data_IF_737935613207
#
_entry.id   IF_737935613207
#
_cell.length_a   1.000
_cell.length_b   1.000
_cell.length_c   1.000
_cell.angle_alpha   90.00
_cell.angle_beta   90.00
_cell.angle_gamma   90.00
#
_symmetry.space_group_name_H-M   'P 1'
#
loop_
_entity.id
_entity.type
_entity.pdbx_description
1 polymer ?
#
# COMPACT_ATOMS: atom_id res chain seq x y z
N UNK A 1 47.95 10.41 84.92
CA UNK A 1 46.48 8.79 84.48
C UNK A 1 47.31 9.14 83.03
N UNK A 2 47.78 7.76 82.90
CA UNK A 2 48.56 6.92 82.05
C UNK A 2 48.38 7.07 80.53
N UNK A 3 49.63 7.06 79.98
CA UNK A 3 49.57 7.34 78.01
C UNK A 3 49.20 5.21 78.06
N UNK A 4 48.56 5.39 76.18
CA UNK A 4 48.53 4.22 75.22
C UNK A 4 48.24 3.64 74.86
N UNK A 5 48.37 3.33 73.76
CA UNK A 5 47.01 2.82 72.48
C UNK A 5 46.60 1.41 72.69
N UNK A 6 45.56 0.68 71.79
CA UNK A 6 45.65 -0.11 70.96
C UNK A 6 44.28 -0.54 70.25
N UNK A 7 44.31 -0.08 69.03
CA UNK A 7 43.33 -0.98 67.96
C UNK A 7 41.87 -1.18 67.59
N UNK A 8 40.96 -0.89 66.48
CA UNK A 8 40.56 -1.97 65.25
C UNK A 8 39.31 -1.88 65.32
N UNK A 9 38.76 -2.22 64.06
CA UNK A 9 37.78 -2.30 63.57
C UNK A 9 36.68 -1.73 63.18
N UNK A 10 36.54 -1.18 61.82
CA UNK A 10 34.99 -0.30 61.03
C UNK A 10 34.36 -1.72 61.35
N UNK A 11 32.92 -1.98 61.11
CA UNK A 11 32.48 -2.34 59.92
C UNK A 11 31.57 -1.13 59.22
N UNK A 12 30.59 -1.39 58.07
CA UNK A 12 29.78 0.43 57.74
C UNK A 12 28.33 -1.01 57.92
N UNK A 13 27.19 -0.21 58.26
CA UNK A 13 26.37 -0.34 57.80
C UNK A 13 25.13 1.07 57.81
N UNK A 14 24.53 0.96 57.34
CA UNK A 14 22.79 2.04 57.38
C UNK A 14 23.55 3.50 56.87
N UNK A 15 23.61 4.12 55.82
CA UNK A 15 22.43 5.00 55.52
C UNK A 15 23.23 5.43 53.63
N UNK A 16 21.98 3.87 53.40
CA UNK A 16 21.26 3.92 51.92
C UNK A 16 19.90 4.49 51.99
N UNK A 17 20.10 6.00 51.48
CA UNK A 17 18.61 6.51 51.06
C UNK A 17 18.84 8.23 50.99
N UNK A 18 20.04 7.98 50.02
CA UNK A 18 20.06 9.58 49.27
C UNK A 18 19.92 9.81 47.52
N UNK A 19 19.12 8.42 47.07
CA UNK A 19 18.39 8.75 45.96
C UNK A 19 17.60 9.59 45.44
N UNK A 20 18.33 10.79 45.40
CA UNK A 20 17.84 12.41 44.81
C UNK A 20 17.03 11.46 43.57
N UNK A 21 15.38 12.29 43.85
CA UNK A 21 14.38 12.07 42.44
C UNK A 21 15.52 12.61 41.34
N UNK A 22 16.27 12.45 40.83
CA UNK A 22 16.09 12.48 39.10
C UNK A 22 14.84 12.73 38.49
N UNK A 23 14.21 14.16 38.52
CA UNK A 23 13.11 14.16 38.28
C UNK A 23 13.37 13.60 36.52
N UNK A 24 12.42 12.73 36.11
CA UNK A 24 12.36 12.75 34.88
C UNK A 24 11.99 14.24 33.96
N UNK A 25 12.58 15.15 33.79
CA UNK A 25 11.86 15.77 33.00
C UNK A 25 11.59 15.12 31.89
N UNK A 26 9.57 15.02 31.88
CA UNK A 26 8.99 14.92 30.41
C UNK A 26 9.55 15.74 29.56
N UNK A 27 10.34 15.77 29.00
CA UNK A 27 10.16 16.37 27.54
C UNK A 27 9.09 15.95 27.16
N UNK A 28 8.52 17.18 27.39
CA UNK A 28 7.20 17.55 26.93
C UNK A 28 6.91 17.13 25.22
N UNK A 29 6.64 16.20 24.79
CA UNK A 29 6.03 15.94 23.59
C UNK A 29 5.63 16.83 22.95
N UNK A 30 6.33 17.48 22.12
CA UNK A 30 6.06 19.18 22.27
C UNK A 30 4.26 19.10 21.80
N UNK A 31 3.58 19.58 22.65
CA UNK A 31 2.26 19.97 22.81
C UNK A 31 1.60 20.24 21.09
N UNK A 32 0.85 19.79 20.46
CA UNK A 32 0.26 19.94 19.24
C UNK A 32 0.00 21.55 19.19
N UNK A 33 1.17 22.05 18.12
CA UNK A 33 1.65 23.60 17.93
C UNK A 33 0.04 23.90 17.63
N UNK A 34 -0.28 25.20 18.50
CA UNK A 34 -1.64 25.78 17.85
C UNK A 34 -1.86 25.71 16.59
N UNK A 35 -0.77 26.50 15.63
CA UNK A 35 -0.95 26.54 14.22
C UNK A 35 -0.76 25.50 13.06
N UNK A 36 -0.73 24.01 14.06
CA UNK A 36 -0.98 22.92 13.47
C UNK A 36 -2.40 22.28 13.71
N UNK A 37 -3.68 22.91 13.69
CA UNK A 37 -4.64 22.62 14.47
C UNK A 37 -5.97 21.87 13.24
N UNK A 38 -5.10 21.84 11.90
CA UNK A 38 -5.76 20.97 10.61
C UNK A 38 -4.24 20.41 10.25
N UNK A 39 -4.27 19.33 9.50
CA UNK A 39 -3.70 18.86 8.26
C UNK A 39 -4.37 17.86 7.21
N UNK A 40 -4.05 17.40 6.11
CA UNK A 40 -4.38 16.16 5.43
C UNK A 40 -3.01 15.47 4.85
N UNK A 41 -3.66 14.05 4.94
CA UNK A 41 -2.40 13.25 4.44
C UNK A 41 -3.24 11.53 4.02
N UNK A 42 -2.41 11.31 2.85
CA UNK A 42 -2.93 10.29 2.16
C UNK A 42 -2.99 9.08 3.37
N UNK A 43 -4.33 8.12 3.03
CA UNK A 43 -4.15 7.25 3.91
C UNK A 43 -3.43 6.09 3.93
N UNK A 44 -2.65 5.44 4.73
CA UNK A 44 -1.49 4.19 4.92
C UNK A 44 -0.70 4.53 3.89
N UNK A 45 -0.16 3.94 3.38
CA UNK A 45 1.04 3.55 2.68
C UNK A 45 0.08 4.24 0.95
N UNK A 46 0.46 4.74 0.95
CA UNK A 46 -0.43 5.00 -0.66
C UNK A 46 0.63 4.52 -1.88
N UNK A 47 0.41 3.07 -2.66
CA UNK A 47 0.77 3.17 -4.00
C UNK A 47 -0.36 2.02 -4.17
N UNK A 48 -0.94 2.48 -4.98
CA UNK A 48 -2.00 2.11 -5.79
C UNK A 48 -1.40 1.58 -7.20
N UNK A 49 -2.37 0.16 -7.18
CA UNK A 49 -1.91 -0.10 -9.03
C UNK A 49 -2.99 -0.33 -9.46
N UNK A 50 -3.33 -0.05 -10.84
CA UNK A 50 -4.40 0.02 -11.69
C UNK A 50 -4.22 -0.45 -13.03
N UNK A 51 -5.21 -1.25 -13.22
CA UNK A 51 -5.26 -2.39 -14.44
C UNK A 51 -6.10 -2.04 -15.61
N UNK A 52 -6.25 -1.85 -16.24
CA UNK A 52 -7.36 -1.77 -17.67
C UNK A 52 -7.29 -3.53 -18.24
N UNK A 53 -6.15 -4.40 -17.94
CA UNK A 53 -5.94 -5.57 -18.67
C UNK A 53 -7.28 -6.69 -18.51
N UNK A 54 -8.06 -6.57 -17.47
CA UNK A 54 -9.43 -7.22 -17.40
C UNK A 54 -10.57 -6.31 -17.57
N UNK A 55 -9.98 -5.16 -18.31
CA UNK A 55 -11.72 -4.35 -18.44
C UNK A 55 -12.01 -4.32 -20.13
N UNK A 56 -13.04 -4.62 -20.59
CA UNK A 56 -13.38 -4.68 -21.89
C UNK A 56 -12.86 -3.39 -22.80
N UNK A 57 -12.06 -3.94 -23.93
CA UNK A 57 -11.93 -2.83 -24.82
C UNK A 57 -12.57 -1.21 -25.22
N UNK A 58 -13.74 -1.49 -24.88
CA UNK A 58 -14.88 0.08 -25.46
C UNK A 58 -14.48 0.76 -23.69
N UNK A 59 -14.39 0.26 -22.85
CA UNK A 59 -12.93 1.03 -21.27
C UNK A 59 -12.24 1.60 -21.78
N UNK A 60 -12.11 2.82 -22.17
CA UNK A 60 -11.24 3.78 -22.22
C UNK A 60 -10.61 4.74 -20.77
N UNK A 61 -11.38 4.77 -20.19
CA UNK A 61 -10.98 5.46 -18.84
C UNK A 61 -12.12 4.95 -17.31
N UNK A 62 -11.62 4.93 -16.42
CA UNK A 62 -11.93 4.89 -15.22
C UNK A 62 -11.81 6.18 -14.20
N UNK A 63 -12.62 6.02 -13.11
CA UNK A 63 -12.04 6.75 -11.82
C UNK A 63 -11.82 6.22 -10.54
N UNK A 64 -10.37 6.53 -10.09
CA UNK A 64 -10.11 5.81 -8.69
C UNK A 64 -10.26 7.08 -7.52
N UNK A 65 -10.09 6.36 -6.65
CA UNK A 65 -10.73 7.66 -5.21
C UNK A 65 -9.67 7.06 -4.67
N UNK A 66 -8.31 8.43 -3.90
CA UNK A 66 -7.36 8.18 -3.40
C UNK A 66 -7.93 8.61 -2.35
N UNK A 67 -8.05 7.81 -0.60
CA UNK A 67 -8.26 8.13 0.22
C UNK A 67 -7.02 9.38 0.88
N UNK A 68 -7.60 10.66 1.72
CA UNK A 68 -7.25 11.24 2.10
C UNK A 68 -7.52 11.26 3.86
N UNK A 69 -7.03 11.22 5.01
CA UNK A 69 -7.25 11.61 6.12
C UNK A 69 -7.17 12.80 6.44
N UNK A 70 -8.18 13.14 7.61
CA UNK A 70 -8.04 14.66 7.80
C UNK A 70 -8.12 14.60 9.09
N UNK A 71 -6.99 15.79 10.07
CA UNK A 71 -7.34 15.94 11.22
C UNK A 71 -7.27 17.52 11.43
N UNK A 72 -8.57 17.42 11.66
CA UNK A 72 -9.10 18.71 11.64
C UNK A 72 -9.75 19.25 12.72
N UNK A 73 -9.80 20.73 13.16
CA UNK A 73 -11.28 21.25 14.03
C UNK A 73 -12.78 21.27 13.54
N UNK A 74 -13.64 20.07 14.00
CA UNK A 74 -15.19 19.86 13.40
C UNK A 74 -15.49 20.92 13.35
N UNK A 75 -15.45 22.36 13.83
CA UNK A 75 -16.36 23.56 14.04
C UNK A 75 -16.10 24.60 13.04
N UNK A 76 -15.25 23.89 12.06
CA UNK A 76 -14.34 24.84 11.47
C UNK A 76 -15.28 24.50 9.71
N UNK A 77 -15.79 25.69 8.92
CA UNK A 77 -16.25 24.96 7.56
C UNK A 77 -15.09 25.90 6.82
N UNK A 78 -15.28 25.56 5.26
CA UNK A 78 -14.61 26.33 4.38
C UNK A 78 -13.12 25.89 4.22
N UNK A 79 -12.78 24.62 4.42
CA UNK A 79 -11.31 23.82 4.59
C UNK A 79 -11.31 23.36 2.98
N UNK A 80 -10.00 23.69 2.78
CA UNK A 80 -9.38 23.11 1.29
C UNK A 80 -8.72 22.26 1.63
N UNK A 81 -8.04 21.62 0.22
CA UNK A 81 -7.29 20.89 0.58
C UNK A 81 -6.21 20.75 -1.00
N UNK A 82 -4.91 21.43 -0.43
CA UNK A 82 -4.04 21.57 -2.32
C UNK A 82 -3.55 20.12 -2.50
N UNK A 83 -3.32 19.44 -4.03
CA UNK A 83 -2.76 18.55 -4.51
C UNK A 83 -2.21 18.77 -6.32
N UNK A 84 -1.02 18.34 -5.62
CA UNK A 84 -0.35 18.58 -7.31
C UNK A 84 0.33 17.54 -7.63
N UNK A 85 0.55 16.69 -9.15
CA UNK A 85 0.61 15.39 -9.59
C UNK A 85 1.96 16.02 -10.81
N UNK A 86 2.50 14.70 -10.58
CA UNK A 86 3.81 14.48 -11.39
C UNK A 86 3.89 13.14 -12.26
N UNK A 87 4.11 13.29 -13.56
CA UNK A 87 4.50 11.98 -14.17
C UNK A 87 5.62 11.40 -14.11
N UNK A 88 6.20 9.79 -13.82
CA UNK A 88 7.58 9.27 -13.13
C UNK A 88 7.32 8.19 -14.15
N UNK A 89 8.81 7.77 -15.10
CA UNK A 89 9.24 8.84 -16.01
C UNK A 89 8.04 9.86 -16.51
N UNK A 90 8.63 10.97 -16.86
CA UNK A 90 7.65 12.32 -17.73
C UNK A 90 7.28 11.18 -18.96
N UNK A 91 6.32 10.55 -19.07
CA UNK A 91 6.18 10.25 -20.52
C UNK A 91 4.51 10.98 -20.89
N UNK A 92 4.65 11.76 -22.44
CA UNK A 92 3.80 12.64 -22.67
C UNK A 92 2.36 11.76 -22.99
N UNK A 93 2.28 10.43 -23.12
CA UNK A 93 1.45 9.37 -23.15
C UNK A 93 0.76 9.29 -22.20
N UNK A 94 0.92 9.52 -21.01
CA UNK A 94 -0.02 9.08 -19.97
C UNK A 94 -1.25 10.32 -19.80
N UNK A 95 -1.88 10.26 -19.20
CA UNK A 95 -3.29 10.81 -19.56
C UNK A 95 -4.04 10.68 -18.33
N UNK A 96 -4.62 11.65 -17.30
CA UNK A 96 -5.53 11.62 -16.26
C UNK A 96 -6.10 13.01 -15.64
N UNK A 97 -6.83 13.46 -14.96
CA UNK A 97 -7.58 14.26 -14.39
C UNK A 97 -7.89 14.34 -12.94
N UNK A 98 -7.57 15.20 -12.47
CA UNK A 98 -7.85 15.29 -11.08
C UNK A 98 -8.47 16.86 -10.64
N UNK A 99 -9.08 16.59 -9.59
CA UNK A 99 -8.99 17.89 -8.74
C UNK A 99 -8.38 18.37 -7.83
N UNK A 100 -7.12 19.83 -8.56
CA UNK A 100 -6.14 19.98 -7.62
C UNK A 100 -6.64 20.91 -6.10
N UNK A 101 -8.18 20.85 -5.81
CA UNK A 101 -8.49 21.38 -4.67
C UNK A 101 -9.50 21.02 -4.60
N UNK A 102 -9.61 20.17 -3.17
CA UNK A 102 -10.28 19.27 -2.94
C UNK A 102 -11.08 20.42 -1.55
N UNK A 103 -12.69 20.68 -1.53
CA UNK A 103 -13.18 21.31 -0.54
C UNK A 103 -13.77 20.29 0.56
N UNK A 104 -13.54 20.57 1.51
CA UNK A 104 -13.79 19.64 3.17
C UNK A 104 -15.06 19.95 3.43
N UNK A 105 -15.80 19.43 3.83
CA UNK A 105 -17.08 19.89 4.72
C UNK A 105 -16.59 20.10 6.44
N UNK A 106 -17.36 20.74 7.44
CA UNK A 106 -17.67 20.82 8.33
C UNK A 106 -17.60 19.42 8.79
N UNK A 107 -16.92 19.25 9.67
CA UNK A 107 -16.80 18.15 11.16
C UNK A 107 -16.60 16.46 9.89
N UNK A 108 -15.62 16.97 8.68
CA UNK A 108 -15.66 15.60 7.39
C UNK A 108 -13.78 15.04 8.28
N UNK A 109 -13.43 14.04 8.59
CA UNK A 109 -12.56 12.86 9.45
C UNK A 109 -11.90 12.95 8.21
N UNK A 110 -12.44 12.29 6.93
CA UNK A 110 -12.01 11.89 5.55
C UNK A 110 -12.32 12.79 4.55
N UNK A 111 -12.08 12.90 3.28
CA UNK A 111 -12.43 13.07 2.04
C UNK A 111 -11.00 12.23 0.93
N UNK A 112 -11.47 12.14 -0.13
CA UNK A 112 -11.01 11.63 -1.45
C UNK A 112 -10.24 12.85 -2.67
N UNK A 113 -9.63 11.89 -3.68
CA UNK A 113 -8.94 12.65 -4.48
C UNK A 113 -9.69 11.93 -5.67
N UNK A 114 -10.44 12.42 -6.37
CA UNK A 114 -10.96 11.42 -7.80
C UNK A 114 -9.66 11.71 -8.31
N UNK A 115 -9.64 10.76 -9.11
CA UNK A 115 -8.21 10.82 -9.93
C UNK A 115 -9.25 9.78 -11.39
N UNK A 116 -9.44 10.35 -12.44
CA UNK A 116 -9.74 9.79 -13.66
C UNK A 116 -8.60 9.51 -14.47
N UNK A 117 -8.49 8.06 -14.74
CA UNK A 117 -7.65 7.61 -15.46
C UNK A 117 -7.55 7.28 -17.00
N UNK A 118 -6.70 7.33 -17.94
CA UNK A 118 -7.70 6.89 -19.23
C UNK A 118 -6.32 5.78 -20.02
N UNK A 119 -7.09 4.98 -20.43
CA UNK A 119 -6.24 3.84 -21.00
C UNK A 119 -5.23 4.10 -22.64
N UNK A 120 -4.41 4.54 -22.17
CA UNK A 120 -3.60 5.20 -23.75
C UNK A 120 -2.78 3.88 -24.08
N UNK A 121 -2.59 4.12 -25.59
CA UNK A 121 -1.43 3.24 -26.16
C UNK A 121 0.24 2.55 -25.61
N UNK A 122 0.38 3.34 -24.90
CA UNK A 122 1.68 2.87 -24.06
C UNK A 122 1.07 1.90 -23.23
N UNK A 123 0.46 2.14 -22.70
CA UNK A 123 0.03 1.11 -21.16
C UNK A 123 0.39 -0.37 -21.88
N UNK A 124 0.04 -0.32 -22.76
CA UNK A 124 -0.03 -1.97 -23.64
C UNK A 124 1.35 -2.46 -22.93
N UNK A 125 2.39 -1.80 -23.34
CA UNK A 125 3.76 -2.52 -23.14
C UNK A 125 4.64 -1.28 -21.86
N UNK A 126 4.34 -0.44 -20.77
CA UNK A 126 5.02 0.02 -20.08
C UNK A 126 4.17 0.42 -19.02
N UNK A 127 4.68 0.53 -17.80
CA UNK A 127 3.67 1.02 -16.38
C UNK A 127 3.89 2.57 -16.65
N UNK A 128 3.04 3.27 -16.58
CA UNK A 128 2.79 4.56 -16.26
C UNK A 128 2.91 4.65 -14.72
N UNK A 129 3.40 5.83 -13.83
CA UNK A 129 3.50 6.45 -12.66
C UNK A 129 3.04 7.45 -12.51
N UNK A 130 2.08 8.06 -11.98
CA UNK A 130 1.24 9.57 -11.51
C UNK A 130 1.46 9.56 -9.65
N UNK A 131 2.72 10.77 -9.32
CA UNK A 131 2.87 10.85 -7.66
C UNK A 131 2.05 12.27 -7.62
N UNK A 132 0.82 12.03 -6.80
CA UNK A 132 0.13 12.88 -6.26
C UNK A 132 1.02 13.49 -5.36
N UNK A 133 0.35 14.82 -4.42
CA UNK A 133 1.77 15.42 -3.30
C UNK A 133 0.22 16.32 -2.72
N UNK A 134 -0.07 16.37 -1.89
CA UNK A 134 -0.84 17.46 -0.81
C UNK A 134 -0.10 18.14 -0.15
N UNK A 135 0.07 19.37 -1.14
CA UNK A 135 0.72 20.64 -0.37
C UNK A 135 -0.18 21.27 0.41
N UNK A 136 0.72 22.75 0.85
CA UNK A 136 -0.47 23.24 2.41
C UNK A 136 -1.18 24.44 1.36
N UNK A 137 -1.97 24.20 1.99
CA UNK A 137 -3.26 24.99 1.19
C UNK A 137 -3.46 26.11 2.54
N UNK A 138 -4.31 27.23 2.07
CA UNK A 138 -4.21 28.54 3.34
C UNK A 138 -4.96 28.08 4.74
N UNK A 139 -5.62 27.06 4.64
CA UNK A 139 -6.49 26.49 5.98
C UNK A 139 -6.53 24.93 6.32
N UNK A 140 -5.13 24.26 5.60
CA UNK A 140 -4.80 23.05 6.09
C UNK A 140 -3.67 22.63 5.61
N UNK A 141 -2.85 22.41 6.45
CA UNK A 141 -1.60 21.67 6.51
C UNK A 141 -0.95 20.30 5.62
N UNK A 142 0.25 20.22 5.19
CA UNK A 142 0.31 18.56 4.50
C UNK A 142 0.84 18.24 5.63
N UNK A 143 0.29 16.95 5.90
CA UNK A 143 0.16 15.99 7.40
C UNK A 143 1.67 14.86 7.62
N UNK A 144 2.03 14.24 7.94
CA UNK A 144 3.00 13.92 7.98
C UNK A 144 4.45 13.81 6.67
N UNK A 145 4.82 14.01 6.56
CA UNK A 145 6.03 14.04 5.14
C UNK A 145 5.71 12.57 4.21
N UNK A 146 5.97 11.48 5.08
CA UNK A 146 6.27 9.99 4.41
C UNK A 146 4.44 9.67 3.92
N UNK A 147 3.66 10.37 4.73
CA UNK A 147 2.10 10.41 4.43
C UNK A 147 1.35 11.23 3.32
N UNK A 148 2.31 12.20 2.42
CA UNK A 148 2.10 13.13 1.43
C UNK A 148 1.77 12.85 0.34
N UNK A 149 2.87 11.81 0.12
CA UNK A 149 2.57 11.56 -1.25
C UNK A 149 1.87 10.30 -1.55
N UNK A 150 1.17 9.93 -2.94
CA UNK A 150 0.93 8.77 -3.60
C UNK A 150 1.19 8.49 -4.18
N UNK A 151 1.44 7.38 -4.40
CA UNK A 151 1.98 6.85 -6.01
C UNK A 151 0.74 6.03 -6.74
N UNK A 152 0.44 6.60 -7.89
CA UNK A 152 -0.77 5.73 -8.94
C UNK A 152 0.51 4.99 -10.06
N UNK A 153 -0.24 3.81 -10.00
CA UNK A 153 0.95 2.75 -10.76
C UNK A 153 -0.38 2.20 -12.07
N UNK A 154 -0.43 3.05 -13.43
CA UNK A 154 -1.30 2.47 -14.30
C UNK A 154 -0.88 1.70 -15.37
N UNK A 155 -1.49 0.64 -15.87
CA UNK A 155 -0.67 -0.08 -16.71
C UNK A 155 -2.47 -0.78 -17.40
N UNK A 156 -1.96 -1.24 -18.73
CA UNK A 156 -3.04 -2.31 -19.38
C UNK A 156 -2.50 -3.71 -19.27
N UNK A 157 -1.70 -4.17 -18.53
CA UNK A 157 -1.54 -5.58 -18.34
C UNK A 157 -1.73 -6.00 -16.79
N UNK A 158 -1.77 -7.51 -17.00
CA UNK A 158 -2.20 -8.70 -15.70
C UNK A 158 -1.24 -8.13 -14.39
N UNK A 159 -1.74 -7.47 -13.59
CA UNK A 159 -0.63 -7.12 -12.67
C UNK A 159 -0.80 -8.77 -11.31
N UNK A 160 0.56 -9.26 -11.17
CA UNK A 160 0.74 -10.22 -9.98
C UNK A 160 -0.12 -10.11 -9.02
N UNK A 161 -0.62 -10.83 -8.79
CA UNK A 161 -1.59 -10.89 -7.35
C UNK A 161 -1.01 -11.29 -6.54
N UNK A 162 -0.82 -10.46 -5.26
CA UNK A 162 0.14 -10.51 -4.26
C UNK A 162 0.05 -11.82 -3.54
N UNK A 163 -1.07 -12.83 -3.74
CA UNK A 163 -1.09 -14.20 -3.15
C UNK A 163 -0.09 -14.99 -4.05
N UNK A 164 0.12 -15.05 -5.03
CA UNK A 164 0.51 -15.85 -6.28
C UNK A 164 2.05 -16.02 -5.80
N UNK A 165 2.31 -17.09 -5.72
CA UNK A 165 3.66 -17.37 -5.00
C UNK A 165 3.75 -17.26 -3.65
N UNK A 166 2.78 -17.14 -2.53
CA UNK A 166 3.23 -17.34 -1.52
C UNK A 166 3.42 -18.37 -0.30
N UNK A 167 3.88 -19.24 -1.66
CA UNK A 167 4.16 -21.00 -0.71
C UNK A 167 5.08 -21.30 -0.25
N UNK A 168 5.32 -22.01 0.69
CA UNK A 168 6.23 -22.38 1.66
C UNK A 168 7.89 -22.71 0.90
N UNK A 169 7.66 -23.11 -0.34
CA UNK A 169 8.93 -23.83 -0.93
C UNK A 169 8.76 -24.07 -2.33
N UNK A 170 9.43 -23.49 -3.50
CA UNK A 170 8.98 -23.74 -4.55
C UNK A 170 8.30 -25.16 -5.49
N UNK A 171 8.54 -25.94 -4.16
CA UNK A 171 8.50 -27.34 -4.36
C UNK A 171 7.08 -27.69 -4.12
N UNK A 172 6.27 -26.28 -3.24
CA UNK A 172 4.82 -26.62 -3.40
C UNK A 172 3.39 -25.95 -4.01
N UNK A 173 4.83 -24.88 -4.73
CA UNK A 173 3.68 -24.02 -5.66
C UNK A 173 2.81 -24.77 -6.36
N UNK A 174 1.40 -25.10 -6.74
CA UNK A 174 0.87 -25.85 -7.50
C UNK A 174 0.27 -24.74 -9.33
N UNK A 175 0.82 -23.54 -8.93
CA UNK A 175 0.49 -22.76 -9.72
C UNK A 175 1.80 -21.89 -10.52
N UNK A 176 2.76 -22.30 -10.28
CA UNK A 176 4.01 -22.17 -10.13
C UNK A 176 4.48 -20.75 -10.42
N UNK A 177 5.69 -20.42 -11.43
CA UNK A 177 6.09 -18.76 -11.29
C UNK A 177 5.07 -18.27 -12.42
N UNK A 178 4.29 -17.01 -11.94
CA UNK A 178 3.88 -16.12 -12.22
C UNK A 178 4.49 -15.76 -13.65
N UNK A 179 3.58 -15.71 -14.79
CA UNK A 179 3.84 -14.75 -16.22
C UNK A 179 2.70 -14.29 -16.75
N UNK A 180 2.86 -14.07 -18.33
CA UNK A 180 1.52 -12.94 -18.72
C UNK A 180 0.63 -13.66 -19.53
N UNK A 181 1.18 -15.30 -19.55
CA UNK A 181 0.40 -16.14 -20.34
C UNK A 181 -0.50 -16.86 -19.14
N UNK A 182 -0.07 -17.28 -18.13
CA UNK A 182 -0.49 -17.98 -17.02
C UNK A 182 -1.68 -16.72 -16.19
N UNK A 183 -1.54 -15.41 -16.03
CA UNK A 183 -2.19 -14.63 -15.93
C UNK A 183 -3.39 -14.77 -16.38
N UNK A 184 -2.94 -14.63 -18.04
CA UNK A 184 -4.31 -14.39 -19.08
C UNK A 184 -5.06 -15.14 -19.30
N UNK A 185 -4.54 -16.53 -19.29
CA UNK A 185 -5.47 -17.77 -19.01
C UNK A 185 -6.12 -18.09 -17.15
N UNK A 186 -5.62 -17.64 -16.43
CA UNK A 186 -6.55 -17.48 -15.29
C UNK A 186 -7.44 -16.51 -15.09
N UNK A 187 -7.45 -15.23 -15.62
CA UNK A 187 -8.15 -14.31 -15.79
C UNK A 187 -10.09 -15.05 -16.72
N UNK A 188 -9.07 -15.58 -18.07
CA UNK A 188 -10.06 -16.21 -18.64
C UNK A 188 -10.99 -17.63 -18.12
N UNK A 189 -10.30 -17.74 -17.17
CA UNK A 189 -11.22 -19.27 -15.91
C UNK A 189 -11.95 -18.61 -15.41
N UNK A 190 -11.58 -17.68 -14.75
CA UNK A 190 -12.07 -17.40 -13.57
C UNK A 190 -12.76 -15.36 -13.37
N UNK A 191 -12.10 -14.90 -14.48
CA UNK A 191 -12.91 -13.18 -14.65
C UNK A 191 -12.25 -12.90 -13.33
N UNK A 192 -11.52 -12.65 -12.67
CA UNK A 192 -10.50 -12.02 -11.64
C UNK A 192 -9.60 -13.00 -11.15
N UNK A 193 -8.63 -12.15 -10.12
CA UNK A 193 -7.79 -12.78 -9.39
C UNK A 193 -7.73 -12.90 -7.98
N UNK A 194 -8.79 -13.51 -7.37
CA UNK A 194 -9.15 -13.87 -6.05
C UNK A 194 -7.94 -14.85 -5.45
N UNK A 195 -7.80 -14.77 -4.22
CA UNK A 195 -7.29 -15.85 -3.59
C UNK A 195 -8.24 -17.23 -3.76
N UNK A 196 -8.13 -18.30 -4.31
CA UNK A 196 -9.21 -19.13 -3.44
C UNK A 196 -8.41 -19.83 -2.37
N UNK A 197 -7.24 -19.55 -2.13
CA UNK A 197 -7.17 -20.17 -0.77
C UNK A 197 -7.53 -19.36 0.52
N UNK A 198 -8.09 -18.03 0.23
CA UNK A 198 -9.16 -17.12 1.07
C UNK A 198 -7.46 -16.82 2.50
N UNK A 199 -6.29 -16.73 1.88
CA UNK A 199 -5.28 -16.32 2.80
C UNK A 199 -4.56 -17.49 3.30
N UNK A 200 -5.02 -18.43 3.19
CA UNK A 200 -4.42 -19.65 3.19
C UNK A 200 -3.17 -20.13 2.63
N UNK A 201 -2.12 -20.60 3.26
CA UNK A 201 -0.87 -21.16 2.56
C UNK A 201 -0.95 -22.30 1.71
N UNK A 202 -1.86 -23.22 2.18
CA UNK A 202 -1.90 -24.48 1.96
C UNK A 202 -3.21 -24.00 0.46
N UNK A 203 -3.08 -25.02 -0.38
CA UNK A 203 -3.34 -25.46 -1.30
C UNK A 203 -4.90 -26.41 -1.23
N UNK A 204 -4.95 -26.60 -0.10
CA UNK A 204 -6.18 -27.94 0.47
C UNK A 204 -7.33 -27.10 0.87
N UNK A 205 -7.86 -26.42 0.63
CA UNK A 205 -9.12 -25.71 0.49
C UNK A 205 -10.07 -26.41 -0.25
N UNK A 206 -11.88 -26.22 0.12
CA UNK A 206 -12.23 -26.98 -1.56
C UNK A 206 -12.14 -26.29 -2.91
N UNK A 207 -12.20 -24.42 -2.03
CA UNK A 207 -12.10 -23.40 -3.46
C UNK A 207 -10.93 -23.70 -3.90
N UNK A 208 -9.37 -23.95 -3.27
CA UNK A 208 -8.12 -23.88 -3.81
C UNK A 208 -8.21 -25.52 -4.63
N UNK A 209 -8.54 -26.39 -4.67
CA UNK A 209 -8.50 -27.87 -4.95
C UNK A 209 -9.48 -27.69 -5.97
N UNK A 210 -10.96 -26.86 -6.09
CA UNK A 210 -11.48 -26.80 -7.37
C UNK A 210 -10.91 -25.75 -8.17
N UNK A 211 -10.28 -24.79 -8.06
CA UNK A 211 -9.41 -23.60 -8.77
C UNK A 211 -8.60 -24.13 -9.73
N UNK A 212 -7.45 -25.17 -8.77
CA UNK A 212 -6.49 -26.23 -9.64
C UNK A 212 -7.17 -26.67 -10.31
N UNK A 213 -7.85 -27.97 -10.09
CA UNK A 213 -8.64 -28.94 -11.03
C UNK A 213 -9.22 -27.67 -12.37
N UNK A 214 -9.77 -27.00 -12.10
CA UNK A 214 -10.42 -25.81 -13.26
C UNK A 214 -9.20 -25.72 -14.35
N UNK A 215 -8.47 -24.96 -13.44
CA UNK A 215 -7.20 -24.05 -14.29
C UNK A 215 -6.22 -25.29 -14.99
N UNK A 216 -5.90 -26.23 -14.31
CA UNK A 216 -5.37 -27.54 -14.95
C UNK A 216 -6.15 -27.85 -16.39
N UNK A 217 -7.47 -27.90 -16.01
CA UNK A 217 -8.12 -28.63 -16.92
C UNK A 217 -8.17 -27.65 -18.31
N UNK A 218 -8.06 -26.61 -18.11
CA UNK A 218 -8.32 -25.48 -19.36
C UNK A 218 -7.10 -25.37 -19.85
N UNK A 219 -5.87 -25.05 -19.07
CA UNK A 219 -4.61 -25.20 -19.30
C UNK A 219 -4.16 -26.64 -20.50
N UNK A 220 -4.50 -28.05 -20.43
CA UNK A 220 -4.40 -29.03 -20.82
C UNK A 220 -5.34 -28.84 -21.90
N UNK A 221 -6.36 -28.71 -21.93
CA UNK A 221 -7.58 -28.57 -23.17
C UNK A 221 -6.91 -27.19 -23.84
N UNK A 222 -6.30 -25.86 -23.46
CA UNK A 222 -5.62 -25.28 -24.32
C UNK A 222 -4.32 -25.61 -25.10
N UNK A 223 -3.39 -25.93 -24.44
CA UNK A 223 -2.27 -26.16 -24.26
C UNK A 223 -1.17 -27.47 -24.41
N UNK A 224 -1.96 -28.45 -23.99
CA UNK A 224 -1.76 -29.61 -23.85
C UNK A 224 -0.70 -29.97 -22.31
N UNK A 225 -0.49 -28.93 -21.75
CA UNK A 225 -0.18 -29.08 -20.38
C UNK A 225 -0.75 -28.74 -19.42
N UNK A 226 -0.17 -29.06 -18.31
CA UNK A 226 -0.55 -29.12 -16.76
C UNK A 226 -0.12 -27.13 -16.68
N UNK A 227 -0.80 -26.78 -15.67
CA UNK A 227 -0.72 -25.22 -15.73
C UNK A 227 0.08 -24.73 -15.05
N UNK A 228 0.90 -25.10 -14.45
CA UNK A 228 2.19 -25.14 -13.45
C UNK A 228 3.45 -24.89 -14.62
N UNK A 229 3.27 -26.16 -15.57
CA UNK A 229 4.29 -26.17 -16.51
C UNK A 229 4.40 -25.15 -17.52
N UNK A 230 3.16 -24.00 -17.89
CA UNK A 230 3.35 -23.40 -18.49
C UNK A 230 4.61 -21.94 -18.77
N UNK A 231 4.77 -22.20 -19.80
CA UNK A 231 6.34 -20.87 -20.19
C UNK A 231 5.78 -19.93 -21.16
N UNK A 232 6.33 -18.94 -21.16
CA UNK A 232 5.18 -17.61 -22.01
C UNK A 232 5.64 -17.80 -23.28
N UNK A 233 6.50 -18.67 -23.82
CA UNK A 233 6.41 -19.68 -25.39
C UNK A 233 5.72 -20.46 -25.36
N UNK A 234 4.73 -21.22 -24.91
CA UNK A 234 3.52 -21.75 -24.90
C UNK A 234 2.35 -21.47 -25.76
N UNK A 235 2.06 -21.94 -27.38
CA UNK A 235 1.73 -21.61 -27.91
C UNK A 235 0.13 -22.65 -27.59
N UNK A 236 -1.19 -22.44 -27.91
CA UNK A 236 -1.97 -23.21 -27.90
C UNK A 236 -2.09 -23.63 -29.20
N UNK A 237 -3.10 -25.15 -28.80
CA UNK A 237 -3.36 -26.42 -29.42
C UNK A 237 -4.21 -25.71 -30.91
N UNK A 238 -3.46 -26.09 -32.01
CA UNK A 238 -4.17 -26.07 -33.12
C UNK A 238 -5.88 -26.47 -32.68
#
# INVERSE_FOLDING_TARGET
MNMTDITKIIPPALAFFMTLFSSCSVTEIPAWDSERSAYAQFAGDCDIVHSFAGSPDDITETTIDIPITLHLDPAVDGREIWVEASVLPSDGQTRFEYIKQIPVPQGATSASLPVRLYRTPNLATENDAIEFRIIDSPTVKAGIPDCRTCRVTVTDRFVRPQWWGDGYDEYYNPVGECNDLKLRLWFEVFGNFDDPRHGSRAWTGADAVIALAMINKASVEKYGKMFHELTPTDVPLN
#
